data_IF_898422416573
#
_entry.id   IF_898422416573
#
_cell.length_a   1.000
_cell.length_b   1.000
_cell.length_c   1.000
_cell.angle_alpha   90.00
_cell.angle_beta   90.00
_cell.angle_gamma   90.00
#
_symmetry.space_group_name_H-M   'P 1'
#
loop_
_entity.id
_entity.type
_entity.pdbx_description
1 polymer ?
#
# COMPACT_ATOMS: atom_id res chain seq x y z
N UNK A 1 11.16 -10.21 9.13
CA UNK A 1 11.90 -9.36 8.35
C UNK A 1 11.25 -9.12 7.27
N UNK A 2 10.32 -8.22 6.31
CA UNK A 2 9.80 -7.85 5.55
C UNK A 2 11.36 -8.17 4.01
N UNK A 3 10.81 -9.11 3.51
CA UNK A 3 11.88 -9.46 1.89
C UNK A 3 11.93 -8.13 1.52
N UNK A 4 12.87 -7.30 1.66
CA UNK A 4 13.41 -6.52 0.78
C UNK A 4 12.91 -6.43 -1.01
N UNK A 5 13.03 -7.15 -1.45
CA UNK A 5 12.21 -7.54 -2.67
C UNK A 5 11.11 -7.51 -2.91
N UNK A 6 10.09 -8.01 -2.17
CA UNK A 6 8.36 -8.07 -2.04
C UNK A 6 8.16 -6.92 -1.90
N UNK A 7 8.60 -6.60 -0.89
CA UNK A 7 7.88 -4.88 -0.65
C UNK A 7 8.41 -3.71 -1.38
N UNK A 8 9.64 -3.34 -2.18
CA UNK A 8 9.56 -2.86 -3.52
C UNK A 8 9.06 -3.19 -4.32
N UNK A 9 8.87 -4.25 -4.72
CA UNK A 9 8.27 -4.58 -5.90
C UNK A 9 6.63 -4.06 -5.80
N UNK A 10 6.34 -4.25 -4.73
CA UNK A 10 4.70 -3.64 -4.23
C UNK A 10 4.64 -2.45 -4.53
N UNK A 11 5.96 -1.64 -3.75
CA UNK A 11 5.61 -0.11 -4.28
C UNK A 11 5.91 0.10 -5.50
N UNK A 12 6.96 -0.48 -6.23
CA UNK A 12 6.91 0.30 -7.90
C UNK A 12 5.34 0.26 -8.05
N UNK A 13 4.83 -1.57 -8.33
CA UNK A 13 3.74 -1.25 -9.12
C UNK A 13 2.59 -0.30 -8.17
N UNK A 14 2.59 -0.19 -6.93
CA UNK A 14 1.72 0.58 -6.67
C UNK A 14 1.57 2.29 -6.87
N UNK A 15 2.87 3.06 -7.36
CA UNK A 15 3.05 4.11 -8.08
C UNK A 15 3.50 4.53 -9.05
N UNK A 16 3.27 3.47 -9.65
CA UNK A 16 3.51 2.99 -11.42
C UNK A 16 2.89 3.95 -12.15
N UNK A 17 2.53 4.57 -13.41
CA UNK A 17 1.39 5.15 -13.69
C UNK A 17 0.69 4.43 -15.02
N UNK A 18 1.88 3.51 -15.48
CA UNK A 18 1.33 2.58 -16.35
C UNK A 18 1.15 1.20 -15.82
N UNK A 19 1.11 1.05 -14.39
CA UNK A 19 0.46 -0.44 -14.20
C UNK A 19 -1.00 0.00 -13.91
N UNK A 20 -1.65 -0.90 -14.39
CA UNK A 20 -3.26 -1.34 -14.30
C UNK A 20 -3.71 -0.75 -13.34
N UNK A 21 -5.20 -0.43 -12.81
CA UNK A 21 -5.72 -0.02 -11.54
C UNK A 21 -5.94 -1.61 -10.40
N UNK A 22 -6.26 -2.57 -11.52
CA UNK A 22 -6.18 -3.67 -10.82
C UNK A 22 -4.71 -3.96 -9.86
N UNK A 23 -3.75 -3.93 -10.83
CA UNK A 23 -2.26 -4.13 -10.50
C UNK A 23 -1.76 -3.22 -9.02
N UNK A 24 -2.43 -2.39 -9.67
CA UNK A 24 -2.19 -0.71 -7.96
C UNK A 24 -2.74 -1.18 -7.01
N UNK A 25 -3.88 -1.58 -7.20
CA UNK A 25 -5.01 -2.18 -5.86
C UNK A 25 -4.54 -3.74 -5.27
N UNK A 26 -3.77 -4.78 -6.11
CA UNK A 26 -3.55 -5.41 -5.40
C UNK A 26 -2.15 -5.03 -4.69
N UNK A 27 -1.34 -4.56 -5.32
CA UNK A 27 -0.06 -3.86 -4.59
C UNK A 27 -0.39 -2.98 -3.65
N UNK A 28 -1.04 -2.34 -3.23
CA UNK A 28 -1.50 -1.54 -2.26
C UNK A 28 -2.17 -2.39 -1.09
N UNK A 29 -2.90 -3.18 -1.56
CA UNK A 29 -3.50 -4.45 -0.34
C UNK A 29 -2.12 -4.91 0.41
N UNK A 30 -0.66 -5.42 -0.65
CA UNK A 30 -0.18 -6.08 0.00
C UNK A 30 0.76 -5.17 1.04
N UNK A 31 1.09 -4.10 0.56
CA UNK A 31 1.84 -3.14 1.34
C UNK A 31 1.08 -2.89 2.67
N UNK A 32 -0.42 -3.15 2.84
CA UNK A 32 -1.50 -2.80 3.91
C UNK A 32 -0.92 -4.15 4.77
N UNK A 33 -0.80 -5.21 4.23
CA UNK A 33 -0.86 -6.93 5.36
C UNK A 33 0.94 -6.65 5.65
N UNK A 34 1.74 -6.10 4.68
CA UNK A 34 2.88 -6.16 5.28
C UNK A 34 3.00 -5.40 6.54
N UNK A 35 2.39 -4.36 6.39
CA UNK A 35 2.81 -3.21 7.76
C UNK A 35 3.79 -2.47 8.31
N UNK A 36 4.60 -2.71 7.62
CA UNK A 36 6.44 -1.76 7.71
C UNK A 36 6.16 -0.43 7.78
N UNK A 37 7.04 0.12 8.40
CA UNK A 37 7.09 1.63 8.54
C UNK A 37 6.87 2.33 6.66
N UNK A 38 7.76 1.55 5.98
CA UNK A 38 7.80 2.08 4.70
C UNK A 38 6.49 1.75 3.98
N UNK A 39 6.02 0.33 4.13
CA UNK A 39 4.74 0.50 3.35
C UNK A 39 3.62 1.65 3.96
N UNK A 40 3.68 1.70 5.06
CA UNK A 40 2.48 2.96 6.05
C UNK A 40 3.21 4.41 5.62
N UNK A 41 4.03 4.32 5.26
CA UNK A 41 4.26 5.87 4.49
C UNK A 41 3.93 5.87 3.26
N UNK A 42 3.98 5.12 2.22
CA UNK A 42 3.70 5.09 0.94
C UNK A 42 2.32 4.85 0.65
N UNK A 43 1.75 3.92 1.84
CA UNK A 43 0.19 4.31 1.87
C UNK A 43 -0.39 5.57 2.12
N UNK A 44 0.09 6.35 3.14
CA UNK A 44 -0.13 7.13 3.57
C UNK A 44 -0.29 8.74 2.91
N UNK A 45 1.57 8.52 1.72
CA UNK A 45 0.69 8.89 0.45
C UNK A 45 0.02 8.80 -0.71
N UNK A 46 -0.10 8.18 -0.96
CA UNK A 46 -1.10 7.64 -1.76
C UNK A 46 -2.59 7.83 -1.41
N UNK A 47 -3.25 8.30 -0.10
CA UNK A 47 -4.07 7.98 0.11
C UNK A 47 -4.50 9.77 0.53
N UNK A 48 -3.25 10.63 0.80
CA UNK A 48 -3.67 12.12 0.87
C UNK A 48 -3.81 12.71 -0.31
N UNK A 49 -3.09 11.74 -1.89
CA UNK A 49 -3.93 12.35 -3.57
C UNK A 49 -5.49 12.56 -3.50
N UNK A 50 -5.33 13.75 -4.24
CA UNK A 50 -6.89 14.50 -4.31
C UNK A 50 -7.61 13.48 -5.02
N UNK A 51 -8.50 12.98 -4.39
CA UNK A 51 -9.56 12.43 -5.73
C UNK A 51 -10.27 10.71 -4.97
N UNK A 52 -11.08 10.10 -5.31
CA UNK A 52 -11.62 9.35 -5.60
C UNK A 52 -11.57 7.86 -6.23
N UNK A 53 -10.34 8.05 -6.37
CA UNK A 53 -9.69 7.00 -7.97
C UNK A 53 -9.61 5.65 -6.97
N UNK A 54 -9.78 4.67 -7.07
CA UNK A 54 -9.88 3.55 -6.43
C UNK A 54 -8.76 2.94 -6.27
N UNK A 55 -7.51 3.22 -6.50
CA UNK A 55 -6.04 3.37 -6.04
C UNK A 55 -5.93 4.51 -4.72
N UNK A 56 -6.30 5.34 -4.46
CA UNK A 56 -6.62 6.56 -3.33
C UNK A 56 -7.47 5.92 -2.28
N UNK A 57 -8.50 5.32 -2.83
CA UNK A 57 -9.33 4.65 -1.85
C UNK A 57 -9.13 3.30 -1.12
N UNK A 58 -8.30 2.12 -1.83
CA UNK A 58 -7.51 1.14 -1.57
C UNK A 58 -6.31 1.75 -0.62
N UNK A 59 -5.76 2.92 -0.61
CA UNK A 59 -4.89 2.86 -0.13
C UNK A 59 -5.40 3.58 1.22
N UNK A 60 -6.42 4.48 1.39
CA UNK A 60 -7.11 4.68 2.79
C UNK A 60 -7.73 3.55 3.62
N UNK A 61 -8.13 2.82 2.75
CA UNK A 61 -8.23 1.34 3.21
C UNK A 61 -7.54 0.21 4.36
N UNK A 62 -6.15 0.36 3.31
CA UNK A 62 -5.16 -0.14 3.65
C UNK A 62 -4.43 0.11 4.73
N UNK A 63 -4.33 1.35 5.15
CA UNK A 63 -3.90 2.11 6.16
C UNK A 63 -4.54 1.75 7.52
N UNK A 64 -5.91 1.66 7.17
CA UNK A 64 -7.05 1.34 8.47
C UNK A 64 -6.31 -0.03 8.91
N UNK A 65 -6.20 -0.91 7.80
CA UNK A 65 -5.83 -2.34 8.32
C UNK A 65 -4.22 -2.60 9.29
N UNK A 66 -3.32 -1.69 8.34
CA UNK A 66 -1.94 -1.86 8.82
C UNK A 66 -2.62 -1.59 10.25
N UNK A 67 -2.92 -0.28 10.72
CA UNK A 67 -3.17 0.23 11.91
C UNK A 67 -4.02 -0.79 13.37
N UNK A 68 -4.85 -1.71 12.04
CA UNK A 68 -5.76 -2.85 13.18
C UNK A 68 -4.85 -3.98 13.48
N UNK A 69 -3.51 -4.31 13.00
CA UNK A 69 -3.01 -5.02 13.11
C UNK A 69 -1.97 -4.75 14.42
N UNK A 70 -2.19 -4.56 15.70
CA UNK A 70 -1.72 -4.79 16.93
C UNK A 70 -0.29 -5.72 17.02
N UNK A 71 0.63 -5.34 16.73
CA UNK A 71 1.48 -6.71 17.51
C UNK A 71 1.79 -8.24 16.45
N UNK A 72 2.06 -8.47 16.06
CA UNK A 72 2.65 -10.08 15.73
C UNK A 72 3.33 -10.08 17.31
N UNK A 73 3.04 -10.23 18.05
CA UNK A 73 3.63 -10.66 19.74
C UNK A 73 4.30 -12.15 19.15
#
# INVERSE_FOLDING_TARGET
>A
MSDPNGENFLLVIATDPNSSEARKIAAIKGLGELGSQEALDALLELGAQAGDDPATLAAIEAVGRASRSPEKA
#
